data_IF_914359473353
#
_entry.id   IF_914359473353
#
_cell.length_a   1.000
_cell.length_b   1.000
_cell.length_c   1.000
_cell.angle_alpha   90.00
_cell.angle_beta   90.00
_cell.angle_gamma   90.00
#
_symmetry.space_group_name_H-M   'P 1'
#
loop_
_entity.id
_entity.type
_entity.pdbx_description
1 polymer ?
#
# COMPACT_ATOMS: atom_id res chain seq x y z
N UNK A 1 7.44 -0.11 7.00
CA UNK A 1 7.05 1.06 6.26
C UNK A 1 7.07 1.85 7.34
N UNK A 2 7.03 3.05 6.84
CA UNK A 2 6.34 4.73 8.03
C UNK A 2 6.21 5.84 7.42
N UNK A 3 4.78 6.17 7.60
CA UNK A 3 4.05 7.47 7.23
C UNK A 3 4.82 8.26 6.79
N UNK A 4 6.00 9.02 7.17
CA UNK A 4 6.87 9.74 7.09
C UNK A 4 7.54 9.41 5.49
N UNK A 5 7.57 7.78 5.27
CA UNK A 5 8.14 7.45 4.09
C UNK A 5 7.70 7.54 2.80
N UNK A 6 6.50 6.98 3.20
CA UNK A 6 4.81 7.24 1.99
C UNK A 6 5.24 8.37 1.78
N UNK A 7 5.34 10.15 2.91
CA UNK A 7 5.26 11.10 2.15
C UNK A 7 6.02 11.52 1.80
N UNK A 8 7.54 11.62 1.48
CA UNK A 8 8.35 11.30 0.57
C UNK A 8 8.95 10.63 -0.17
N UNK A 9 8.29 9.94 -1.13
CA UNK A 9 8.28 8.83 -2.10
C UNK A 9 7.07 9.68 -3.16
N UNK A 10 6.18 9.67 -2.04
CA UNK A 10 4.68 10.56 -3.21
C UNK A 10 5.02 12.43 -2.97
N UNK A 11 6.08 13.04 -2.56
CA UNK A 11 5.76 14.18 -2.34
C UNK A 11 4.96 14.71 -1.92
N UNK A 12 4.78 14.54 -0.63
CA UNK A 12 3.10 14.95 -0.32
C UNK A 12 2.76 16.10 0.84
N UNK A 13 2.22 17.26 1.07
CA UNK A 13 2.47 17.99 1.61
C UNK A 13 2.30 17.46 3.65
N UNK A 14 2.96 17.92 4.54
CA UNK A 14 2.60 16.82 5.86
C UNK A 14 0.80 16.59 6.05
N UNK A 15 0.07 17.64 5.68
CA UNK A 15 -1.46 18.03 6.15
C UNK A 15 -2.49 17.28 5.40
N UNK A 16 -1.50 16.74 4.27
CA UNK A 16 -3.12 15.56 3.34
C UNK A 16 -3.08 14.21 3.99
N UNK A 17 -2.89 13.56 4.87
CA UNK A 17 -3.44 12.29 5.34
C UNK A 17 -3.08 12.44 7.23
N UNK A 18 -3.47 11.89 7.81
CA UNK A 18 -3.67 11.36 9.06
C UNK A 18 -2.51 10.08 9.22
N UNK A 19 -1.64 10.71 10.36
CA UNK A 19 -0.80 9.52 10.63
C UNK A 19 -0.96 8.49 10.99
N UNK A 20 -2.54 7.80 11.45
CA UNK A 20 -2.80 6.91 11.75
C UNK A 20 -3.90 6.45 10.83
N UNK A 21 -4.50 7.13 9.99
CA UNK A 21 -5.24 6.54 8.28
C UNK A 21 -3.87 5.71 7.45
N UNK A 22 -2.71 6.04 7.50
CA UNK A 22 -1.65 6.06 6.82
C UNK A 22 -1.32 4.74 7.11
N UNK A 23 -0.92 4.92 8.47
CA UNK A 23 -0.50 3.35 9.14
C UNK A 23 -1.62 2.56 8.66
N UNK A 24 -2.68 2.50 8.81
CA UNK A 24 -3.83 1.23 8.33
C UNK A 24 -3.43 1.02 6.79
N UNK A 25 -3.25 1.82 6.22
CA UNK A 25 -3.17 1.66 4.51
C UNK A 25 -1.64 1.40 4.24
N UNK A 26 -1.00 1.11 5.17
CA UNK A 26 0.54 0.89 4.90
C UNK A 26 -0.05 -0.37 5.52
N UNK A 27 -0.48 -1.07 6.38
CA UNK A 27 -0.61 -2.29 6.83
C UNK A 27 -1.02 -3.25 5.73
N UNK A 28 -2.39 -2.98 5.02
CA UNK A 28 -3.56 -3.48 4.20
C UNK A 28 -2.15 -3.99 3.14
N UNK A 29 -2.04 -2.81 2.49
CA UNK A 29 -1.05 -3.03 1.02
C UNK A 29 0.04 -3.69 1.25
N UNK A 30 0.77 -3.75 2.78
CA UNK A 30 2.01 -4.80 2.93
C UNK A 30 1.24 -6.28 2.80
N UNK A 31 0.25 -6.15 3.69
CA UNK A 31 -0.80 -7.44 3.37
C UNK A 31 -0.87 -8.09 1.85
N UNK A 32 -1.57 -7.27 1.24
CA UNK A 32 -1.61 -7.37 -0.28
C UNK A 32 -0.42 -7.70 -1.11
N UNK A 33 0.55 -7.12 -0.80
CA UNK A 33 2.28 -7.32 -1.39
C UNK A 33 2.92 -8.53 -1.02
N UNK A 34 3.09 -9.13 0.73
CA UNK A 34 2.98 -10.17 0.75
C UNK A 34 2.17 -11.58 0.21
N UNK A 35 0.67 -11.60 0.29
CA UNK A 35 0.42 -12.30 -0.20
C UNK A 35 0.79 -12.50 -1.57
N UNK A 36 1.14 -11.39 -3.04
CA UNK A 36 1.24 -11.65 -4.06
C UNK A 36 2.64 -12.29 -4.49
N UNK A 37 3.46 -12.00 -3.42
CA UNK A 37 5.14 -11.95 -3.41
C UNK A 37 5.25 -13.69 -2.74
N UNK A 38 3.83 -14.48 -2.66
CA UNK A 38 4.34 -15.57 -1.36
C UNK A 38 5.55 -15.29 0.06
N UNK A 39 5.79 -13.82 0.35
CA UNK A 39 6.95 -14.12 1.07
C UNK A 39 6.61 -12.59 2.11
N UNK A 40 7.06 -12.93 3.37
CA UNK A 40 7.28 -12.26 4.76
C UNK A 40 8.00 -10.77 4.54
N UNK A 41 7.67 -9.64 4.78
CA UNK A 41 8.29 -8.64 4.85
C UNK A 41 8.64 -8.28 6.61
N UNK A 42 9.47 -8.45 6.40
CA UNK A 42 9.81 -8.02 8.25
C UNK A 42 9.51 -6.75 7.99
N UNK A 43 8.77 -5.55 9.16
CA UNK A 43 8.81 -4.73 9.85
C UNK A 43 9.47 -4.15 9.68
N UNK A 44 10.01 -2.60 8.69
CA UNK A 44 10.99 -1.90 8.50
C UNK A 44 12.11 -2.34 7.67
N UNK A 45 11.88 -3.57 6.99
CA UNK A 45 13.31 -4.26 6.12
C UNK A 45 12.49 -4.72 4.53
N UNK A 46 11.05 -4.17 4.34
CA UNK A 46 10.64 -4.07 3.22
C UNK A 46 11.33 -3.32 2.31
N UNK A 47 11.84 -3.97 0.86
CA UNK A 47 12.96 -3.36 -0.42
C UNK A 47 12.17 -2.25 -0.60
N UNK A 48 12.84 -1.20 -1.74
CA UNK A 48 12.37 -0.29 -2.40
C UNK A 48 11.11 -0.17 -3.17
N UNK A 49 11.26 -1.66 -3.73
CA UNK A 49 9.96 -1.82 -4.71
C UNK A 49 8.45 -2.32 -3.98
N UNK A 50 8.63 -2.54 -3.08
CA UNK A 50 7.69 -2.74 -1.76
C UNK A 50 7.26 -1.57 -1.57
N UNK A 51 8.38 -0.94 -1.25
CA UNK A 51 8.08 0.56 -0.58
C UNK A 51 6.80 1.50 -1.89
N UNK A 52 8.08 1.12 -2.72
CA UNK A 52 7.16 2.27 -3.68
C UNK A 52 5.49 1.70 -4.45
N UNK A 53 5.42 -0.12 -4.33
CA UNK A 53 3.96 -0.19 -5.04
C UNK A 53 3.25 0.40 -3.24
N UNK A 54 3.85 -0.06 -2.26
CA UNK A 54 2.79 0.73 -1.79
C UNK A 54 2.36 1.87 -1.72
N UNK A 55 3.54 3.14 -1.80
CA UNK A 55 3.24 4.68 -2.00
C UNK A 55 2.55 5.22 -3.16
N UNK A 56 2.55 3.80 -4.50
CA UNK A 56 1.51 4.06 -5.81
C UNK A 56 0.34 3.72 -5.23
N UNK A 57 0.00 2.74 -4.64
CA UNK A 57 -1.30 2.15 -4.85
C UNK A 57 -2.05 3.28 -3.76
N UNK A 58 -1.65 3.80 -2.48
CA UNK A 58 -2.14 4.88 -2.01
C UNK A 58 -2.15 5.91 -2.58
N UNK A 59 -1.74 6.31 -3.67
CA UNK A 59 -2.15 7.28 -4.64
C UNK A 59 -3.05 7.06 -5.52
N UNK A 60 -2.73 6.03 -6.32
CA UNK A 60 -4.06 5.41 -7.03
C UNK A 60 -5.47 5.42 -6.59
N UNK A 61 -5.18 4.99 -4.86
CA UNK A 61 -6.78 4.95 -4.38
C UNK A 61 -7.47 5.97 -3.86
N UNK A 62 -6.24 7.65 -4.35
CA UNK A 62 -6.83 8.75 -4.29
C UNK A 62 -7.19 8.89 -5.47
N UNK A 63 -7.31 8.83 -7.24
CA UNK A 63 -7.57 9.23 -8.02
C UNK A 63 -8.96 7.91 -8.67
N UNK A 64 -8.64 6.86 -8.19
CA UNK A 64 -10.01 5.95 -7.96
C UNK A 64 -11.28 6.21 -7.79
N UNK A 65 -10.94 7.16 -6.76
CA UNK A 65 -12.07 7.66 -5.90
C UNK A 65 -12.27 6.64 -4.66
N UNK A 66 -12.38 7.70 -3.37
CA UNK A 66 -13.00 6.50 -2.07
C UNK A 66 -14.07 6.59 -2.38
N UNK A 67 -14.37 4.95 -2.81
CA UNK A 67 -15.46 4.15 -2.78
C UNK A 67 -16.62 4.09 -1.63
N UNK A 68 -16.09 4.51 -0.42
CA UNK A 68 -17.33 4.77 0.61
C UNK A 68 -16.84 5.21 2.04
N UNK A 69 -16.64 6.35 2.87
CA UNK A 69 -15.94 6.78 4.15
C UNK A 69 -18.16 6.84 4.85
N UNK A 70 -18.28 5.93 5.77
CA UNK A 70 -19.14 5.90 6.56
C UNK A 70 -18.64 5.96 7.93
N UNK A 71 -19.15 7.17 8.46
CA UNK A 71 -18.67 7.54 9.98
C UNK A 71 -19.54 6.80 11.14
N UNK A 72 -19.42 5.39 11.48
CA UNK A 72 -20.18 4.90 12.59
C UNK A 72 -19.46 3.56 13.38
N UNK A 73 -18.92 3.13 11.91
CA UNK A 73 -18.19 1.79 12.05
C UNK A 73 -17.27 1.62 10.89
N UNK A 74 -16.51 1.93 11.19
CA UNK A 74 -15.48 2.14 9.77
C UNK A 74 -15.15 1.39 9.26
N UNK A 75 -15.60 0.90 8.19
CA UNK A 75 -16.06 0.50 7.08
C UNK A 75 -15.33 1.08 5.49
N UNK A 76 -13.88 1.20 5.80
CA UNK A 76 -13.07 1.44 4.63
C UNK A 76 -12.62 0.73 3.77
N UNK A 77 -13.54 0.75 2.63
CA UNK A 77 -13.91 0.03 1.08
C UNK A 77 -12.57 0.67 0.30
N UNK A 78 -11.24 -0.37 0.28
CA UNK A 78 -10.43 0.33 -0.61
C UNK A 78 -11.00 -0.45 -1.87
N UNK A 79 -10.34 0.03 -2.81
CA UNK A 79 -10.33 -0.13 -4.50
C UNK A 79 -9.35 -1.31 -3.90
N UNK A 80 -9.17 -2.83 -4.62
CA UNK A 80 -8.47 -3.78 -4.51
C UNK A 80 -7.91 -3.94 -5.96
N UNK A 81 -8.37 -3.54 -7.12
CA UNK A 81 -8.18 -3.51 -8.22
C UNK A 81 -6.98 -2.81 -8.81
N UNK A 82 -6.05 -2.79 -8.65
CA UNK A 82 -5.08 -2.29 -8.50
C UNK A 82 -4.53 -2.26 -9.78
N UNK A 83 -3.71 -1.23 -10.79
CA UNK A 83 -3.57 -1.86 -12.13
C UNK A 83 -2.35 -2.88 -12.28
N UNK A 84 -2.47 -3.27 -13.03
CA UNK A 84 -1.06 -4.57 -13.37
C UNK A 84 0.00 -3.70 -13.20
N UNK A 85 0.23 -2.87 -14.03
CA UNK A 85 1.58 -2.04 -13.55
C UNK A 85 2.32 -1.67 -12.66
N UNK A 86 1.38 -1.79 -11.29
CA UNK A 86 2.08 -1.10 -10.19
C UNK A 86 2.67 -2.58 -9.68
N UNK A 87 1.85 -4.26 -10.29
CA UNK A 87 2.35 -5.30 -9.52
C UNK A 87 3.88 -5.36 -10.11
N UNK A 88 4.31 -4.30 -11.25
CA UNK A 88 5.63 -4.78 -11.61
C UNK A 88 6.51 -4.20 -11.04
N UNK A 89 6.57 -3.83 -10.04
CA UNK A 89 7.16 -3.38 -8.97
C UNK A 89 7.71 -4.24 -7.72
N UNK A 90 6.38 -5.71 -7.74
CA UNK A 90 6.53 -6.46 -6.93
C UNK A 90 7.14 -8.01 -7.69
N UNK A 91 7.36 -8.17 -8.89
CA UNK A 91 7.26 -8.96 -9.78
C UNK A 91 9.36 -9.94 -9.59
N UNK A 92 10.33 -8.55 -9.15
CA UNK A 92 11.43 -9.33 -8.88
C UNK A 92 11.44 -10.26 -7.42
N UNK A 93 9.86 -9.75 -6.28
CA UNK A 93 10.60 -10.38 -4.98
C UNK A 93 9.04 -11.34 -4.98
N UNK A 94 8.61 -12.03 -6.18
CA UNK A 94 7.27 -13.08 -6.24
C UNK A 94 8.49 -13.95 -5.86
N UNK A 95 7.87 -15.03 -4.91
CA UNK A 95 8.44 -16.23 -5.24
C UNK A 95 7.41 -17.21 -5.58
N UNK A 96 8.29 -18.23 -6.17
CA UNK A 96 7.30 -19.26 -7.19
C UNK A 96 7.00 -20.22 -5.79
N UNK A 97 5.18 -20.64 -6.21
CA UNK A 97 4.58 -21.82 -5.03
C UNK A 97 4.93 -22.66 -5.80
N UNK A 98 5.83 -23.89 -5.37
CA UNK A 98 5.68 -25.03 -5.54
C UNK A 98 4.76 -25.61 -4.90
N UNK A 99 3.44 -25.90 -5.31
CA UNK A 99 2.93 -26.65 -5.08
C UNK A 99 2.76 -28.65 -4.93
#
# INVERSE_FOLDING_TARGET
MNALEVRTINQWPADKYDDTELAILIELYKGIAQEHCNNTFLDGSEPMGVKKFIADSIKHCETTGVTSKSMGSVSISFDTNLPAALYNHLAPFRKLRWR
#
